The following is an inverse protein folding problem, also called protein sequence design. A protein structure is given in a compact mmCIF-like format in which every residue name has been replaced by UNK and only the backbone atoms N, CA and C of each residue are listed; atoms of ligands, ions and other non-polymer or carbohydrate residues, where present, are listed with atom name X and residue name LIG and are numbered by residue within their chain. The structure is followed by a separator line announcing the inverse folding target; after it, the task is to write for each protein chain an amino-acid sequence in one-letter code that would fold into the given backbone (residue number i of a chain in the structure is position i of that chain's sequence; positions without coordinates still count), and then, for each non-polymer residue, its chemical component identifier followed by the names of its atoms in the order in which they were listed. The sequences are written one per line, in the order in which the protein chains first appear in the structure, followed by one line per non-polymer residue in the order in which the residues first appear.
data_IF_783800721232
#
_entry.id   IF_783800721232
#
_cell.length_a   1.000
_cell.length_b   1.000
_cell.length_c   1.000
_cell.angle_alpha   90.00
_cell.angle_beta   90.00
_cell.angle_gamma   90.00
#
_symmetry.space_group_name_H-M   'P 1'
#
loop_
_entity.id
_entity.type
_entity.pdbx_description
1 polymer ?
#
# COMPACT_ATOMS: atom_id res chain seq x y z
N UNK A 1 -13.00 -11.05 1.00
CA UNK A 1 -11.76 -11.42 1.24
C UNK A 1 -11.14 -11.36 -0.53
N UNK A 2 -9.96 -11.23 -0.58
CA UNK A 2 -9.35 -11.16 -1.56
C UNK A 2 -8.81 -12.63 -2.09
N UNK A 3 -9.12 -12.22 -3.60
CA UNK A 3 -9.51 -13.77 -4.30
C UNK A 3 -7.78 -14.37 -4.68
N UNK A 4 -7.00 -13.32 -4.57
CA UNK A 4 -5.40 -13.80 -4.20
C UNK A 4 -4.32 -13.20 -3.20
N UNK A 5 -3.86 -14.49 -2.72
CA UNK A 5 -2.64 -14.05 -1.53
C UNK A 5 -2.00 -12.89 -1.75
N UNK A 6 -1.12 -11.97 -1.08
CA UNK A 6 -0.64 -11.07 -1.00
C UNK A 6 0.85 -11.53 -1.48
N UNK A 7 1.50 -11.43 -2.58
CA UNK A 7 2.86 -11.15 -3.04
C UNK A 7 3.80 -11.31 -4.76
N UNK A 8 4.99 -11.37 -4.81
CA UNK A 8 5.13 -11.53 -5.78
C UNK A 8 5.73 -9.62 -6.04
N UNK A 9 6.00 -9.36 -7.30
CA UNK A 9 6.98 -8.20 -7.76
C UNK A 9 5.58 -7.58 -8.12
N UNK A 10 5.02 -6.31 -7.30
CA UNK A 10 4.20 -5.51 -7.46
C UNK A 10 4.94 -4.14 -8.10
N UNK A 11 4.86 -3.41 -9.00
CA UNK A 11 5.39 -2.01 -9.82
C UNK A 11 4.39 -0.73 -9.01
N UNK A 12 5.23 0.20 -8.36
CA UNK A 12 4.61 1.11 -7.93
C UNK A 12 3.81 2.19 -8.87
N UNK A 13 3.19 2.48 -9.38
CA UNK A 13 2.78 3.08 -10.96
C UNK A 13 2.78 4.68 -10.42
N UNK A 14 3.35 5.42 -11.71
CA UNK A 14 3.30 7.07 -11.44
C UNK A 14 1.61 7.47 -12.29
N UNK A 15 1.12 8.53 -11.24
CA UNK A 15 0.49 9.63 -12.06
C UNK A 15 0.90 10.22 -13.24
N UNK A 16 0.04 10.28 -14.32
CA UNK A 16 0.30 10.90 -15.31
C UNK A 16 -0.85 12.32 -15.77
N UNK A 17 0.20 13.43 -15.91
CA UNK A 17 -0.40 14.47 -16.45
C UNK A 17 -0.33 14.69 -17.14
N UNK A 18 -1.58 15.96 -17.82
CA UNK A 18 -0.71 16.79 -19.56
C UNK A 18 -0.57 17.96 -19.45
N UNK A 19 0.23 18.53 -19.76
CA UNK A 19 0.56 19.73 -20.27
C UNK A 19 0.04 21.00 -19.41
N UNK A 20 -1.39 21.00 -19.21
CA UNK A 20 -2.41 21.82 -18.59
C UNK A 20 -2.39 21.55 -16.60
N UNK A 21 -1.63 20.50 -16.30
CA UNK A 21 -1.45 20.02 -14.82
C UNK A 21 -2.99 19.16 -14.70
N UNK A 22 -3.71 18.33 -15.07
CA UNK A 22 -4.39 17.71 -15.12
C UNK A 22 -4.35 16.23 -15.83
N UNK A 23 -4.91 15.31 -15.07
CA UNK A 23 -4.52 14.05 -15.07
C UNK A 23 -4.74 13.29 -16.28
N UNK A 24 -3.63 12.77 -16.52
CA UNK A 24 -3.46 12.39 -18.15
C UNK A 24 -4.29 10.95 -18.24
N UNK A 25 -5.17 10.58 -17.46
CA UNK A 25 -5.84 8.87 -17.67
C UNK A 25 -6.09 7.99 -19.05
N UNK A 26 -6.11 8.45 -19.66
CA UNK A 26 -5.75 8.03 -21.50
C UNK A 26 -4.42 7.48 -21.70
N UNK A 27 -3.33 8.52 -21.13
CA UNK A 27 -1.83 7.39 -21.34
C UNK A 27 -1.92 6.91 -20.48
N UNK A 28 -1.84 6.74 -19.19
CA UNK A 28 -1.99 6.34 -17.84
C UNK A 28 -2.99 5.09 -18.00
N UNK A 29 -3.87 5.15 -18.90
CA UNK A 29 -4.32 3.73 -19.15
C UNK A 29 -3.63 3.03 -20.28
N UNK A 30 -3.00 3.54 -20.86
CA UNK A 30 -1.90 2.93 -22.02
C UNK A 30 -0.74 1.92 -21.01
N UNK A 31 0.03 3.00 -19.64
CA UNK A 31 0.41 2.27 -19.42
C UNK A 31 0.21 0.84 -18.09
N UNK A 32 -0.81 1.16 -17.30
CA UNK A 32 -1.58 0.34 -16.91
C UNK A 32 -1.54 -1.27 -17.64
N UNK A 33 -1.97 -0.73 -19.22
CA UNK A 33 -1.95 -1.95 -19.99
C UNK A 33 -0.65 -2.65 -20.03
N UNK A 34 0.10 -2.08 -20.29
CA UNK A 34 1.39 -2.80 -20.74
C UNK A 34 2.19 -3.16 -19.29
N UNK A 35 1.62 -2.95 -18.15
CA UNK A 35 2.12 -3.54 -16.87
C UNK A 35 0.89 -4.87 -16.54
N UNK A 36 -0.31 -4.37 -17.24
CA UNK A 36 -1.37 -5.56 -17.20
C UNK A 36 -0.81 -7.12 -18.17
N UNK A 37 0.13 -6.77 -19.14
CA UNK A 37 0.27 -7.83 -20.19
C UNK A 37 1.93 -7.98 -19.47
N UNK A 38 3.00 -7.77 -18.36
CA UNK A 38 4.32 -7.96 -17.90
C UNK A 38 4.12 -8.60 -17.22
N UNK A 39 5.65 -8.94 -17.00
CA UNK A 39 5.92 -10.45 -15.73
C UNK A 39 5.53 -9.84 -14.94
N UNK A 40 5.40 -8.82 -14.35
CA UNK A 40 4.91 -8.62 -12.83
C UNK A 40 3.51 -9.53 -12.23
N UNK A 41 3.41 -9.60 -10.99
CA UNK A 41 2.61 -9.62 -10.19
C UNK A 41 1.53 -9.13 -9.75
N UNK A 42 1.66 -7.54 -10.17
CA UNK A 42 0.77 -6.32 -10.03
C UNK A 42 1.09 -5.47 -10.16
N UNK A 43 0.19 -4.25 -9.91
CA UNK A 43 0.27 -2.68 -9.49
C UNK A 43 0.11 -1.92 -8.10
N UNK A 44 1.08 -1.15 -8.05
CA UNK A 44 0.92 -0.66 -6.82
C UNK A 44 0.37 1.12 -7.13
N UNK A 45 -1.09 1.47 -7.21
CA UNK A 45 -1.44 2.89 -7.21
C UNK A 45 -1.25 3.53 -6.30
N UNK A 46 -1.22 4.99 -6.56
CA UNK A 46 -1.38 6.05 -5.70
C UNK A 46 -0.11 5.30 -4.37
N UNK A 47 0.89 4.94 -4.69
CA UNK A 47 2.22 4.83 -3.68
C UNK A 47 2.74 6.51 -3.92
N UNK A 48 3.92 6.17 -2.90
CA UNK A 48 4.36 7.73 -3.10
C UNK A 48 5.05 8.09 -4.31
N UNK A 49 5.34 7.06 -5.18
CA UNK A 49 5.21 7.42 -6.58
C UNK A 49 4.74 7.41 -7.56
N UNK A 50 3.33 7.65 -7.13
CA UNK A 50 2.10 7.91 -7.67
C UNK A 50 1.61 9.27 -7.27
N UNK A 51 2.36 10.18 -6.43
CA UNK A 51 2.14 11.69 -6.05
C UNK A 51 1.17 11.17 -5.15
N UNK A 52 0.88 10.65 -4.40
CA UNK A 52 -0.71 10.56 -3.59
C UNK A 52 -0.71 11.51 -2.25
N UNK A 53 -0.22 12.37 -2.14
CA UNK A 53 0.20 13.47 -1.21
C UNK A 53 -0.29 14.36 -1.32
N UNK A 54 -0.28 14.77 -3.14
CA UNK A 54 -0.61 16.14 -3.72
C UNK A 54 -1.80 15.60 -4.39
N UNK A 55 -2.46 14.28 -4.28
CA UNK A 55 -3.65 14.45 -5.21
C UNK A 55 -4.92 14.42 -4.57
N UNK A 56 -5.50 14.95 -5.04
CA UNK A 56 -7.48 15.07 -4.24
C UNK A 56 -8.16 14.13 -4.38
N UNK A 57 -9.20 13.92 -3.53
CA UNK A 57 -10.11 12.76 -3.26
C UNK A 57 -10.63 11.83 -4.79
N UNK A 58 -11.00 13.18 -5.59
CA UNK A 58 -11.62 13.14 -7.01
C UNK A 58 -10.80 11.95 -7.82
N UNK A 59 -9.36 12.86 -7.99
CA UNK A 59 -7.97 12.14 -8.50
C UNK A 59 -7.76 10.82 -8.18
N UNK A 60 -7.90 10.51 -7.05
CA UNK A 60 -7.06 9.10 -6.27
C UNK A 60 -8.51 8.22 -6.61
N UNK A 61 -9.39 8.49 -6.65
CA UNK A 61 -10.91 7.53 -7.02
C UNK A 61 -10.26 7.55 -8.42
N UNK A 62 -10.62 8.24 -9.47
CA UNK A 62 -10.05 8.33 -11.04
C UNK A 62 -8.82 7.32 -11.03
N UNK A 63 -8.11 7.77 -10.27
CA UNK A 63 -7.06 6.53 -10.89
C UNK A 63 -6.55 5.41 -10.46
N UNK A 64 -7.67 4.91 -9.63
CA UNK A 64 -7.99 3.36 -9.08
C UNK A 64 -8.97 3.22 -9.80
N UNK A 65 -10.09 3.70 -10.25
CA UNK A 65 -11.08 3.35 -11.10
C UNK A 65 -10.32 2.89 -12.75
N UNK A 66 -9.34 3.79 -13.00
CA UNK A 66 -8.80 3.65 -15.04
C UNK A 66 -8.08 2.41 -14.17
N UNK A 67 -6.83 2.30 -13.26
CA UNK A 67 -6.11 1.04 -13.24
C UNK A 67 -7.00 -0.47 -13.06
N UNK A 68 -8.14 -0.43 -11.87
CA UNK A 68 -8.61 -1.20 -11.61
C UNK A 68 -9.20 -1.69 -13.32
N UNK A 69 -9.81 -0.97 -13.64
CA UNK A 69 -10.63 -1.54 -15.65
C UNK A 69 -9.92 -1.58 -15.97
N UNK A 70 -8.61 -1.37 -16.04
CA UNK A 70 -7.83 -1.38 -17.36
C UNK A 70 -6.92 -2.91 -17.10
N UNK A 71 -6.56 -2.83 -15.95
CA UNK A 71 -5.87 -4.36 -15.29
C UNK A 71 -7.20 -5.41 -15.20
N UNK A 72 -8.44 -5.50 -15.21
CA UNK A 72 -9.19 -6.41 -15.82
C UNK A 72 -9.22 -7.63 -14.33
N UNK A 73 -8.78 -7.44 -13.79
CA UNK A 73 -8.27 -8.45 -12.52
C UNK A 73 -7.17 -9.93 -13.08
N UNK A 74 -6.95 -9.28 -14.35
CA UNK A 74 -4.91 -9.99 -14.32
C UNK A 74 -4.49 -9.92 -13.58
N UNK A 75 -4.14 -9.14 -13.24
CA UNK A 75 -3.17 -8.90 -11.90
C UNK A 75 -3.15 -8.12 -10.16
N UNK A 76 -2.26 -8.37 -9.72
CA UNK A 76 -3.06 -7.74 -8.06
C UNK A 76 -3.36 -5.97 -8.45
N UNK A 77 -3.98 -5.18 -7.67
CA UNK A 77 -3.89 -4.05 -7.14
C UNK A 77 -4.11 -3.36 -6.35
N UNK A 78 -3.01 -3.25 -5.90
CA UNK A 78 -2.86 -2.66 -4.36
C UNK A 78 -3.21 -0.74 -4.61
N UNK A 79 -3.84 -0.51 -3.62
CA UNK A 79 -4.63 1.02 -4.13
C UNK A 79 -3.78 1.94 -2.54
N UNK A 80 -3.23 2.91 -2.75
CA UNK A 80 -2.92 3.86 -1.53
C UNK A 80 -3.98 4.43 -0.99
N UNK A 81 -4.67 4.02 -0.16
CA UNK A 81 -5.77 4.59 0.56
C UNK A 81 -5.32 5.19 1.87
N UNK A 82 -4.12 5.38 2.40
CA UNK A 82 -3.99 5.83 3.81
C UNK A 82 -3.86 7.60 3.16
N UNK A 83 -4.31 7.94 4.19
CA UNK A 83 -4.62 9.72 4.65
C UNK A 83 -4.72 10.13 6.42
N UNK A 84 -3.96 11.11 7.07
CA UNK A 84 -3.41 11.71 8.35
C UNK A 84 -5.09 11.20 9.01
N UNK A 85 -6.29 11.16 8.33
CA UNK A 85 -7.30 10.82 9.25
C UNK A 85 -7.55 9.45 9.03
N UNK A 86 -8.18 9.07 10.02
CA UNK A 86 -8.47 7.35 10.36
C UNK A 86 -10.05 7.35 8.96
N UNK A 87 -10.86 8.35 9.91
CA UNK A 87 -12.28 8.42 9.13
C UNK A 87 -11.90 8.68 7.44
N UNK A 88 -11.13 9.75 7.07
CA UNK A 88 -11.06 9.73 5.53
C UNK A 88 -10.42 8.38 4.75
N UNK A 89 -9.58 7.68 5.90
CA UNK A 89 -8.69 6.31 5.16
C UNK A 89 -9.75 5.29 4.87
N UNK A 90 -10.69 5.34 6.03
CA UNK A 90 -11.87 4.37 5.55
C UNK A 90 -12.73 4.48 4.47
N UNK A 91 -12.96 5.85 4.94
CA UNK A 91 -13.84 6.06 3.46
C UNK A 91 -12.91 5.73 1.95
N UNK A 92 -11.92 6.40 1.82
CA UNK A 92 -11.16 6.16 0.72
C UNK A 92 -10.95 4.11 0.01
N UNK A 93 -10.55 3.53 1.47
CA UNK A 93 -10.16 2.29 1.35
C UNK A 93 -12.01 1.41 0.76
N UNK A 94 -12.98 2.38 1.37
CA UNK A 94 -14.11 1.81 0.71
C UNK A 94 -14.37 1.97 -0.91
N UNK A 95 -14.11 3.41 -1.09
CA UNK A 95 -14.27 3.41 -2.37
C UNK A 95 -13.64 2.56 -3.28
N UNK A 96 -11.88 2.51 -2.76
CA UNK A 96 -11.24 1.37 -3.83
C UNK A 96 -11.33 0.52 -3.40
N UNK A 97 -12.67 -0.42 -2.56
CA UNK A 97 -12.75 -1.38 -2.84
C UNK A 97 -13.86 -2.13 -3.57
N UNK A 98 -14.74 -0.78 -3.81
CA UNK A 98 -15.47 -0.91 -4.59
C UNK A 98 -15.41 -0.87 -6.38
N UNK A 99 -14.30 -0.03 -6.43
CA UNK A 99 -13.54 0.00 -7.69
C UNK A 99 -12.79 -1.14 -7.89
N UNK A 100 -12.86 -1.87 -7.11
CA UNK A 100 -12.05 -3.63 -7.12
C UNK A 100 -10.44 -3.36 -7.24
N UNK A 101 -9.81 -2.81 -6.09
CA UNK A 101 -8.86 -2.79 -5.68
C UNK A 101 -9.12 -4.39 -4.69
N UNK A 102 -7.72 -4.84 -4.56
CA UNK A 102 -7.19 -5.82 -4.49
C UNK A 102 -6.66 -5.74 -2.91
N UNK A 103 -6.19 -5.02 -2.14
CA UNK A 103 -5.69 -4.56 -1.31
C UNK A 103 -6.04 -3.02 -0.84
N UNK A 104 -5.46 -2.45 0.18
CA UNK A 104 -5.09 -1.28 0.90
C UNK A 104 -4.01 -1.02 1.61
N UNK A 105 -2.97 0.28 0.87
CA UNK A 105 -1.43 0.06 1.12
C UNK A 105 -2.02 1.46 1.95
N UNK A 106 -1.52 1.33 3.36
CA UNK A 106 -1.89 2.56 4.65
C UNK A 106 -0.83 2.91 4.64
N UNK A 107 -0.50 4.00 4.45
CA UNK A 107 0.73 4.98 4.69
C UNK A 107 -0.06 5.12 6.47
N UNK A 108 1.23 5.33 7.24
CA UNK A 108 1.41 5.42 8.69
C UNK A 108 0.92 6.98 8.64
N UNK A 109 0.36 7.00 9.42
CA UNK A 109 -0.06 8.74 9.93
C UNK A 109 1.60 9.28 10.84
N UNK A 110 1.36 10.70 10.19
CA UNK A 110 2.58 11.44 10.61
C UNK A 110 2.80 12.32 11.00
N UNK A 111 1.53 13.20 10.42
CA UNK A 111 1.43 14.44 10.95
C UNK A 111 1.58 14.93 11.82
N UNK A 112 1.22 14.40 13.62
CA UNK A 112 1.15 14.51 14.36
C UNK A 112 1.88 13.17 15.16
N UNK A 113 3.36 13.04 14.50
CA UNK A 113 4.32 12.24 15.07
C UNK A 113 4.65 11.97 16.81
N UNK A 114 4.72 13.27 17.22
CA UNK A 114 5.44 13.41 18.77
C UNK A 114 4.23 12.85 19.61
N UNK A 115 3.11 12.84 19.41
CA UNK A 115 1.75 12.49 19.42
C UNK A 115 1.09 10.85 19.32
N UNK A 116 1.67 10.19 18.72
CA UNK A 116 1.49 8.67 18.14
C UNK A 116 2.25 7.83 18.76
N UNK A 117 1.65 7.02 19.52
CA UNK A 117 2.32 6.00 20.41
C UNK A 117 1.85 4.32 19.74
N UNK A 118 2.55 3.47 20.24
CA UNK A 118 2.03 2.20 19.20
C UNK A 118 0.37 1.99 19.52
N UNK A 119 0.04 2.50 20.76
CA UNK A 119 -1.62 2.18 20.89
C UNK A 119 -2.19 3.02 19.65
N UNK A 120 -2.04 4.17 19.56
CA UNK A 120 -2.60 5.16 18.07
C UNK A 120 -2.32 4.82 16.95
N UNK A 121 -1.20 3.83 17.17
CA UNK A 121 -1.36 3.31 15.18
C UNK A 121 -1.80 1.64 15.37
N UNK A 122 -1.95 1.24 16.56
CA UNK A 122 -3.21 0.04 16.89
C UNK A 122 -4.25 0.74 16.49
N UNK A 123 -5.32 1.33 17.18
CA UNK A 123 -6.43 2.45 16.86
C UNK A 123 -6.67 2.07 15.37
N UNK A 124 -5.61 3.72 14.82
CA UNK A 124 -5.87 3.53 13.58
C UNK A 124 -5.86 2.06 12.68
N UNK A 125 -5.55 1.90 12.59
CA UNK A 125 -4.82 0.39 11.92
C UNK A 125 -6.08 -0.44 11.73
N UNK A 126 -6.29 -1.13 13.27
CA UNK A 126 -7.83 -1.66 13.56
C UNK A 126 -9.28 -1.43 13.26
N UNK A 127 -9.22 0.09 13.40
CA UNK A 127 -10.29 1.05 12.63
C UNK A 127 -10.62 0.52 11.29
N UNK A 128 -9.13 1.11 10.36
CA UNK A 128 -9.44 1.04 9.04
C UNK A 128 -9.69 -0.65 9.03
N UNK A 129 -9.16 -1.52 9.34
CA UNK A 129 -9.39 -3.20 8.76
C UNK A 129 -10.76 -3.65 9.30
N UNK A 130 -11.01 -2.76 10.46
CA UNK A 130 -12.53 -3.75 10.96
C UNK A 130 -13.21 -3.21 10.00
N UNK A 131 -13.35 -2.11 9.13
CA UNK A 131 -14.29 -1.23 8.49
C UNK A 131 -13.75 -1.80 6.79
N UNK A 132 -12.99 -2.32 6.86
CA UNK A 132 -12.53 -2.35 4.94
C UNK A 132 -13.28 -3.66 4.56
N UNK A 133 -13.66 -3.55 3.42
CA UNK A 133 -13.64 -5.01 2.35
C UNK A 133 -12.86 -5.68 2.03
N UNK A 134 -11.63 -4.93 1.47
CA UNK A 134 -10.44 -5.40 1.22
C UNK A 134 -8.73 -5.73 2.36
N UNK A 135 -8.36 -6.28 2.38
CA UNK A 135 -7.26 -6.32 3.04
C UNK A 135 -6.17 -5.65 3.33
N UNK A 136 -5.36 -5.39 4.46
CA UNK A 136 -4.86 -4.05 4.71
C UNK A 136 -3.32 -4.41 4.65
N UNK A 137 -2.77 -3.51 4.02
CA UNK A 137 -1.20 -3.86 4.00
C UNK A 137 -0.53 -2.36 5.03
N UNK A 138 0.18 -2.74 5.62
CA UNK A 138 0.65 -1.26 6.82
C UNK A 138 1.99 -0.43 5.82
N UNK A 139 1.95 0.63 5.42
CA UNK A 139 2.84 1.11 4.37
C UNK A 139 4.29 1.92 5.54
N UNK A 140 5.57 1.76 5.93
CA UNK A 140 6.02 2.33 5.91
C UNK A 140 6.86 3.07 5.13
N UNK A 141 6.83 4.27 4.94
CA UNK A 141 7.48 5.26 4.26
C UNK A 141 8.82 6.16 4.79
N UNK A 142 9.65 5.73 5.66
CA UNK A 142 10.21 6.85 6.70
C UNK A 142 10.83 8.11 6.25
N UNK A 143 11.22 7.98 4.63
CA UNK A 143 12.20 9.08 3.93
C UNK A 143 10.51 10.17 3.89
N UNK A 144 9.41 9.95 4.38
CA UNK A 144 8.71 10.93 3.41
C UNK A 144 7.73 10.87 4.90
N UNK A 145 7.52 10.20 5.80
CA UNK A 145 6.64 10.48 7.31
C UNK A 145 7.74 10.58 8.07
N UNK A 146 8.76 9.97 8.31
CA UNK A 146 9.79 10.33 9.09
C UNK A 146 8.67 9.45 10.92
N UNK A 147 8.43 8.52 9.89
CA UNK A 147 8.22 7.18 10.89
C UNK A 147 8.16 6.04 10.62
N UNK A 148 9.44 5.71 11.75
CA UNK A 148 9.64 3.98 11.10
C UNK A 148 9.09 3.39 12.49
N UNK A 149 7.94 2.72 11.84
CA UNK A 149 7.27 1.67 12.69
C UNK A 149 8.88 0.57 13.46
N UNK A 150 8.40 0.36 14.35
CA UNK A 150 9.05 -1.13 15.08
C UNK A 150 8.82 -2.17 14.81
N UNK A 151 9.31 -3.36 14.73
CA UNK A 151 9.28 -5.05 14.34
C UNK A 151 7.78 -5.48 15.05
N UNK A 152 8.15 -5.04 16.17
CA UNK A 152 6.85 -5.65 17.68
C UNK A 152 5.89 -4.44 17.03
N UNK A 153 5.69 -3.44 16.91
CA UNK A 153 4.03 -3.17 16.54
C UNK A 153 3.84 -3.42 15.57
N UNK A 154 4.50 -3.83 14.08
CA UNK A 154 4.18 -4.66 13.50
C UNK A 154 3.67 -5.75 13.24
N UNK A 155 3.84 -6.64 14.23
CA UNK A 155 3.74 -8.28 14.73
C UNK A 155 2.40 -7.96 16.09
N UNK A 156 2.22 -7.02 16.24
CA UNK A 156 1.02 -6.10 17.27
C UNK A 156 0.21 -6.03 16.41
N UNK A 157 0.04 -5.52 14.94
CA UNK A 157 -0.90 -5.60 13.87
C UNK A 157 -1.14 -6.79 12.97
N UNK A 158 -0.31 -7.31 13.20
CA UNK A 158 -0.60 -8.56 12.48
C UNK A 158 -1.60 -9.54 13.04
N UNK A 159 -1.60 -9.73 14.04
CA UNK A 159 -2.53 -10.09 14.88
C UNK A 159 -4.16 -9.84 14.18
N UNK A 160 -4.38 -8.76 13.56
CA UNK A 160 -5.88 -8.47 12.93
C UNK A 160 -6.08 -9.17 11.78
N UNK A 161 -7.01 -9.90 11.42
CA UNK A 161 -7.18 -11.04 10.17
C UNK A 161 -7.32 -10.43 9.01
N UNK A 162 -7.55 -9.16 8.84
CA UNK A 162 -7.48 -8.51 7.92
C UNK A 162 -6.47 -7.62 7.66
N UNK A 163 -5.54 -7.52 8.32
CA UNK A 163 -4.10 -6.78 8.15
C UNK A 163 -3.21 -7.95 7.70
N UNK A 164 -3.05 -8.31 6.53
CA UNK A 164 -2.20 -9.42 5.85
C UNK A 164 -0.58 -8.86 5.60
N UNK A 165 -0.04 -7.75 5.59
CA UNK A 165 0.85 -7.35 5.89
C UNK A 165 1.78 -6.62 5.62
N UNK A 166 2.90 -5.86 5.33
CA UNK A 166 3.58 -4.76 5.64
C UNK A 166 4.66 -4.71 4.16
N UNK A 167 4.53 -3.02 3.78
CA UNK A 167 5.80 -2.71 2.78
C UNK A 167 6.40 -1.95 3.81
N UNK A 168 7.78 -2.37 3.74
CA UNK A 168 8.76 -1.47 4.32
C UNK A 168 9.82 -0.78 3.46
N UNK A 169 9.83 0.19 3.27
CA UNK A 169 10.70 1.12 2.20
C UNK A 169 12.00 1.49 3.09
N UNK A 170 12.41 1.38 4.50
CA UNK A 170 13.49 2.02 5.03
C UNK A 170 14.73 1.41 5.16
N UNK A 171 14.91 -0.08 4.66
CA UNK A 171 16.12 -0.81 4.15
C UNK A 171 16.64 -1.72 4.99
N UNK A 172 16.33 -1.38 6.17
CA UNK A 172 17.08 -1.46 7.45
C UNK A 172 16.50 -3.16 7.00
N UNK A 173 17.63 -3.92 7.13
CA UNK A 173 17.94 -5.54 7.32
C UNK A 173 17.61 -6.03 8.59
N UNK A 174 17.72 -5.74 9.39
CA UNK A 174 17.92 -6.31 10.92
C UNK A 174 16.16 -6.33 10.99
N UNK A 175 16.04 -4.80 11.07
CA UNK A 175 14.57 -4.94 11.43
C UNK A 175 13.05 -5.56 10.45
N UNK A 176 13.77 -5.51 9.15
CA UNK A 176 13.20 -6.99 8.29
C UNK A 176 13.31 -7.77 8.39
N UNK A 177 14.69 -8.58 9.34
CA UNK A 177 14.62 -10.32 9.59
C UNK A 177 13.86 -10.10 10.63
N UNK A 178 13.55 -9.26 11.96
CA UNK A 178 12.46 -9.26 13.04
C UNK A 178 10.90 -9.34 12.41
N UNK A 179 10.73 -8.61 11.26
CA UNK A 179 9.28 -8.33 11.04
C UNK A 179 9.39 -9.88 10.15
N UNK A 180 9.65 -10.70 9.89
CA UNK A 180 9.79 -11.90 8.55
C UNK A 180 9.74 -12.70 10.21
N UNK A 181 10.44 -13.05 10.97
CA UNK A 181 10.67 -13.73 11.87
C UNK A 181 9.78 -14.00 12.82
N UNK A 182 8.99 -13.01 13.55
CA UNK A 182 7.42 -12.32 13.79
C UNK A 182 6.28 -12.47 13.27
N UNK A 183 6.84 -12.63 12.19
CA UNK A 183 4.97 -12.67 10.78
C UNK A 183 4.81 -14.09 11.35
N UNK A 184 3.23 -14.46 10.83
CA UNK A 184 2.83 -15.42 10.67
C UNK A 184 2.86 -15.96 9.42
N UNK A 185 2.60 -17.14 9.06
CA UNK A 185 3.12 -17.78 7.44
C UNK A 185 2.40 -16.92 6.36
N UNK A 186 0.82 -16.53 6.93
CA UNK A 186 0.06 -16.05 5.98
C UNK A 186 0.38 -14.36 5.76
N UNK A 187 1.60 -14.02 6.80
CA UNK A 187 1.19 -12.07 6.73
C UNK A 187 2.32 -11.68 5.82
N UNK A 188 2.24 -11.08 5.11
CA UNK A 188 3.85 -10.58 3.82
C UNK A 188 4.56 -9.63 4.25
N UNK A 189 5.87 -9.84 4.05
CA UNK A 189 6.77 -8.56 4.37
C UNK A 189 7.48 -8.30 2.92
N UNK A 190 7.05 -7.07 2.84
CA UNK A 190 7.33 -6.93 1.49
C UNK A 190 8.24 -5.78 1.20
N UNK A 191 9.71 -5.73 0.59
CA UNK A 191 10.25 -4.98 -0.16
C UNK A 191 10.11 -3.27 -0.45
N UNK A 192 9.95 -2.43 -0.06
CA UNK A 192 9.40 -0.79 -0.24
C UNK A 192 10.51 -0.51 -1.64
N UNK A 193 11.94 -0.60 -1.36
CA UNK A 193 12.75 -0.36 -2.30
C UNK A 193 13.56 -1.33 -3.11
N UNK A 194 14.06 -0.73 -4.36
CA UNK A 194 14.48 -1.72 -5.13
C UNK A 194 15.99 -2.42 -5.26
N UNK A 195 16.78 -1.29 -4.61
CA UNK A 195 17.98 -2.04 -4.00
C UNK A 195 17.91 -2.25 -2.69
N UNK A 196 16.93 -2.58 -2.15
CA UNK A 196 17.14 -3.48 -0.63
C UNK A 196 16.19 -5.18 -1.31
N UNK A 197 15.43 -5.28 -2.37
CA UNK A 197 14.87 -6.01 -3.14
C UNK A 197 15.49 -7.35 -2.67
N UNK A 198 16.44 -7.73 -3.23
CA UNK A 198 17.44 -9.08 -2.90
C UNK A 198 17.90 -9.34 -1.87
N UNK A 199 17.96 -8.49 -0.72
CA UNK A 199 18.35 -9.09 0.39
C UNK A 199 17.18 -8.66 1.01
N UNK A 200 16.34 -8.41 0.71
CA UNK A 200 14.84 -8.66 1.76
C UNK A 200 14.43 -9.84 1.07
N UNK A 201 14.54 -10.59 -0.26
CA UNK A 201 14.13 -12.04 -0.81
C UNK A 201 15.11 -13.07 0.27
N UNK A 202 15.82 -12.89 0.47
CA UNK A 202 17.63 -13.65 1.01
C UNK A 202 16.89 -13.80 2.81
N UNK A 203 16.14 -12.69 3.09
CA UNK A 203 15.72 -12.91 4.53
C UNK A 203 14.39 -13.24 4.63
N UNK A 204 13.85 -13.79 3.65
CA UNK A 204 12.43 -14.45 3.82
C UNK A 204 11.27 -13.57 3.56
N UNK A 205 11.61 -12.41 2.51
CA UNK A 205 9.86 -11.70 2.13
C UNK A 205 9.58 -12.57 0.82
#
# INVERSE_FOLDING_TARGET
MATRPLGGVLAPIAALYGADGELDLDNYAKNVEWYANSPLDGIVVMGSNGESALLDEDEKLRLIDTATRTIGGRKLVLAGTGVESTRATIRLTRSAAELGADFALVVTPHYYRPRYDAEAYKRHYYAVADASPIPIVVYIMTAYTGVDLPASTVSMLSAHPNIVGVKDSAGNAVKFAEMVAGADDEFAVLAGSANFLYPALCLGA
#
